data_IF_581040138168
#
_entry.id   IF_581040138168
#
_cell.length_a   1.000
_cell.length_b   1.000
_cell.length_c   1.000
_cell.angle_alpha   90.00
_cell.angle_beta   90.00
_cell.angle_gamma   90.00
#
_symmetry.space_group_name_H-M   'P 1'
#
loop_
_entity.id
_entity.type
_entity.pdbx_description
1 polymer ?
#
# COMPACT_ATOMS: atom_id res chain seq x y z
N UNK A 1 -6.86 16.23 -20.74
CA UNK A 1 -8.09 17.09 -19.72
C UNK A 1 -8.80 15.64 -18.41
N UNK A 2 -9.68 14.87 -19.25
CA UNK A 2 -10.29 13.96 -18.52
C UNK A 2 -9.19 12.93 -17.47
N UNK A 3 -8.46 12.22 -18.35
CA UNK A 3 -7.67 11.31 -17.31
C UNK A 3 -7.15 12.21 -15.94
N UNK A 4 -6.65 13.44 -16.21
CA UNK A 4 -5.64 14.18 -15.32
C UNK A 4 -6.63 14.42 -14.27
N UNK A 5 -7.88 14.76 -14.75
CA UNK A 5 -9.44 14.94 -13.89
C UNK A 5 -9.40 13.60 -13.02
N UNK A 6 -9.66 12.59 -13.52
CA UNK A 6 -10.06 11.31 -12.99
C UNK A 6 -8.54 11.01 -12.00
N UNK A 7 -7.23 11.28 -12.41
CA UNK A 7 -6.73 10.74 -11.25
C UNK A 7 -6.15 11.93 -10.15
N UNK A 8 -6.29 13.03 -9.98
CA UNK A 8 -6.87 14.35 -8.97
C UNK A 8 -7.48 13.84 -8.37
N UNK A 9 -9.10 13.15 -8.86
CA UNK A 9 -9.84 12.81 -8.11
C UNK A 9 -9.96 11.92 -7.23
N UNK A 10 -9.67 10.79 -7.61
CA UNK A 10 -8.99 9.69 -6.86
C UNK A 10 -7.95 9.73 -5.78
N UNK A 11 -7.00 10.55 -6.38
CA UNK A 11 -5.78 11.18 -5.21
C UNK A 11 -6.29 11.75 -3.88
N UNK A 12 -7.16 12.63 -3.87
CA UNK A 12 -7.97 13.43 -3.00
C UNK A 12 -8.18 12.22 -1.93
N UNK A 13 -9.75 11.47 -2.69
CA UNK A 13 -10.48 10.75 -1.61
C UNK A 13 -9.56 9.56 -0.95
N UNK A 14 -8.67 8.75 -2.10
CA UNK A 14 -7.76 7.90 -1.22
C UNK A 14 -6.36 8.40 -0.10
N UNK A 15 -6.20 9.72 -0.15
CA UNK A 15 -5.47 10.85 1.23
C UNK A 15 -6.25 10.69 2.34
N UNK A 16 -7.68 10.76 2.28
CA UNK A 16 -8.95 11.03 3.15
C UNK A 16 -9.07 9.79 3.95
N UNK A 17 -8.73 8.28 3.71
CA UNK A 17 -9.57 7.68 3.57
C UNK A 17 -8.42 6.64 4.47
N UNK A 18 -6.78 6.71 4.29
CA UNK A 18 -5.74 5.98 4.84
C UNK A 18 -5.35 7.24 5.82
N UNK A 19 -5.84 8.67 5.50
CA UNK A 19 -5.33 9.35 6.88
C UNK A 19 -6.56 9.11 8.02
N UNK A 20 -7.77 8.94 7.91
CA UNK A 20 -9.07 8.13 8.72
C UNK A 20 -8.70 6.95 9.27
N UNK A 21 -7.82 6.16 8.74
CA UNK A 21 -7.61 4.67 9.04
C UNK A 21 -6.39 5.29 10.44
N UNK A 22 -5.62 5.92 9.84
CA UNK A 22 -5.04 6.65 11.34
C UNK A 22 -5.07 7.19 12.07
N UNK A 23 -5.88 8.33 11.56
CA UNK A 23 -6.68 9.17 13.20
C UNK A 23 -7.97 7.98 13.91
N UNK A 24 -8.26 7.34 13.54
CA UNK A 24 -9.47 6.29 13.77
C UNK A 24 -9.00 5.42 15.21
N UNK A 25 -7.84 4.76 14.53
CA UNK A 25 -6.80 3.88 15.69
C UNK A 25 -6.26 4.82 16.96
N UNK A 26 -5.56 6.14 16.37
CA UNK A 26 -5.27 6.71 17.34
C UNK A 26 -5.84 7.37 18.61
N UNK A 27 -7.31 7.42 18.00
CA UNK A 27 -8.01 7.74 18.57
C UNK A 27 -9.33 6.90 19.87
N UNK A 28 -9.40 5.81 19.06
CA UNK A 28 -10.32 5.18 19.61
C UNK A 28 -9.74 4.48 21.55
N UNK A 29 -11.04 4.61 22.16
CA UNK A 29 -10.24 4.66 23.89
C UNK A 29 -9.76 3.34 24.07
N UNK A 30 -9.57 1.85 22.89
CA UNK A 30 -8.74 0.90 23.14
C UNK A 30 -7.35 0.56 22.78
N UNK A 31 -6.96 2.11 22.07
CA UNK A 31 -5.91 2.51 21.50
C UNK A 31 -4.49 2.53 22.34
N UNK A 32 -4.49 2.24 23.15
CA UNK A 32 -3.30 2.61 24.74
C UNK A 32 -2.34 4.03 24.38
N UNK A 33 -3.07 4.67 23.17
CA UNK A 33 -2.29 6.08 22.67
C UNK A 33 -0.87 5.36 21.43
N UNK A 34 -0.88 3.86 21.17
CA UNK A 34 0.16 3.78 20.22
C UNK A 34 -0.21 4.24 18.76
N UNK A 35 0.73 4.63 18.74
CA UNK A 35 0.91 5.64 17.29
C UNK A 35 1.23 4.72 15.92
N UNK A 36 0.10 5.00 15.36
CA UNK A 36 0.45 3.82 13.49
C UNK A 36 1.34 4.83 13.07
N UNK A 37 2.13 4.13 12.34
CA UNK A 37 3.57 4.37 11.27
C UNK A 37 2.86 4.99 9.93
N UNK A 38 2.08 3.67 9.72
CA UNK A 38 1.77 3.47 8.13
C UNK A 38 0.19 2.75 8.18
N UNK A 39 -0.88 3.46 7.33
CA UNK A 39 -1.96 2.98 6.84
C UNK A 39 -1.60 2.77 5.45
N UNK A 40 -2.45 1.25 5.34
CA UNK A 40 -2.72 0.87 3.41
C UNK A 40 -3.88 0.81 3.09
N UNK A 41 -4.26 1.29 1.92
CA UNK A 41 -5.73 0.96 1.45
C UNK A 41 -5.43 0.44 0.17
N UNK A 42 -6.04 -0.19 -0.01
CA UNK A 42 -6.23 -0.81 -1.85
C UNK A 42 -7.11 -0.26 -2.54
N UNK A 43 -7.56 0.35 -3.85
CA UNK A 43 -8.02 0.91 -4.45
C UNK A 43 -9.30 0.16 -4.69
N UNK A 44 -9.28 -1.20 -4.35
CA UNK A 44 -9.96 -2.30 -5.21
C UNK A 44 -10.77 -2.39 -3.38
N UNK A 45 -10.95 -1.94 -2.84
CA UNK A 45 -11.86 -1.68 -1.27
C UNK A 45 -12.59 -0.75 -1.43
N UNK A 46 -12.38 0.28 -2.07
CA UNK A 46 -12.97 1.11 -2.66
C UNK A 46 -13.99 1.18 -3.27
N UNK A 47 -15.76 1.37 -3.40
CA UNK A 47 -16.89 0.96 -4.27
C UNK A 47 -17.15 2.51 -4.84
N UNK A 48 -17.37 3.45 -4.34
CA UNK A 48 -17.81 4.39 -4.75
C UNK A 48 -17.09 5.78 -4.51
N UNK A 49 -17.68 7.14 -5.16
CA UNK A 49 -16.83 8.47 -4.97
C UNK A 49 -17.76 9.33 -4.18
N UNK A 50 -16.79 10.18 -3.53
CA UNK A 50 -17.90 11.78 -2.93
C UNK A 50 -17.97 12.62 -4.24
N UNK A 51 -19.01 12.79 -4.17
CA UNK A 51 -19.41 14.04 -5.01
C UNK A 51 -19.43 15.63 -3.93
N UNK A 52 -19.47 16.60 -5.15
CA UNK A 52 -19.50 18.17 -4.02
C UNK A 52 -20.37 18.04 -3.40
N UNK A 53 -20.63 18.57 -2.82
CA UNK A 53 -21.65 18.98 -1.79
C UNK A 53 -21.41 18.02 -0.13
N UNK A 54 -22.67 18.15 0.58
CA UNK A 54 -22.52 17.71 1.67
C UNK A 54 -22.53 15.74 1.71
N UNK A 55 -21.78 15.23 2.45
CA UNK A 55 -21.43 13.60 2.41
C UNK A 55 -22.24 13.05 3.91
N UNK A 56 -23.31 12.34 3.18
CA UNK A 56 -23.69 11.56 4.35
C UNK A 56 -23.10 9.97 4.56
N UNK A 57 -23.83 9.77 6.07
CA UNK A 57 -23.26 8.74 6.50
C UNK A 57 -23.17 7.18 5.38
N UNK A 58 -24.62 7.84 4.90
CA UNK A 58 -24.75 6.63 3.80
C UNK A 58 -24.13 6.60 2.34
N UNK A 59 -23.37 7.72 2.22
CA UNK A 59 -22.27 7.93 0.61
C UNK A 59 -21.07 7.09 1.44
N UNK A 60 -21.02 7.45 2.78
CA UNK A 60 -19.77 6.80 3.38
C UNK A 60 -19.46 5.52 3.69
N UNK A 61 -21.16 4.83 4.15
CA UNK A 61 -21.08 3.51 4.08
C UNK A 61 -20.67 2.40 2.82
N UNK A 62 -21.41 3.51 1.34
CA UNK A 62 -21.80 2.83 0.28
C UNK A 62 -20.23 2.80 -0.23
N UNK A 63 -19.36 3.47 -0.20
CA UNK A 63 -17.98 3.41 -0.66
C UNK A 63 -17.00 2.31 0.26
N UNK A 64 -17.34 1.74 1.34
CA UNK A 64 -16.46 0.91 2.47
C UNK A 64 -17.50 -0.28 2.52
N UNK A 65 -18.56 -0.55 2.13
CA UNK A 65 -19.44 -1.39 2.33
C UNK A 65 -19.05 -3.24 2.37
N UNK A 66 -17.94 -3.36 1.93
CA UNK A 66 -17.69 -4.48 1.29
C UNK A 66 -17.48 -5.47 2.85
N UNK A 67 -17.57 -6.68 2.83
CA UNK A 67 -17.33 -7.53 3.68
C UNK A 67 -18.45 -8.17 5.47
N UNK A 68 -17.75 -8.39 6.47
CA UNK A 68 -18.17 -9.05 7.60
C UNK A 68 -17.09 -9.20 8.64
N UNK A 69 -16.84 -8.63 9.66
CA UNK A 69 -16.30 -9.09 10.92
C UNK A 69 -16.77 -9.75 11.42
N UNK A 70 -16.30 -10.71 12.74
CA UNK A 70 -16.64 -11.77 13.59
C UNK A 70 -18.11 -11.28 14.16
N UNK A 71 -18.12 -9.55 14.54
CA UNK A 71 -19.58 -9.26 15.30
C UNK A 71 -20.45 -9.36 14.44
N UNK A 72 -20.50 -9.85 12.64
CA UNK A 72 -21.58 -10.13 12.20
C UNK A 72 -22.02 -8.58 11.54
N UNK A 73 -21.45 -7.72 11.75
CA UNK A 73 -22.09 -6.26 11.31
C UNK A 73 -21.33 -6.02 10.12
N UNK A 74 -21.81 -5.44 9.01
CA UNK A 74 -21.51 -4.97 7.50
C UNK A 74 -20.29 -3.86 8.04
N UNK A 75 -19.51 -4.20 6.90
CA UNK A 75 -17.94 -3.76 6.62
C UNK A 75 -17.03 -4.18 6.96
N UNK A 76 -15.60 -4.61 6.35
CA UNK A 76 -14.55 -5.19 7.18
C UNK A 76 -13.91 -3.84 8.36
N UNK A 77 -13.42 -4.88 9.39
CA UNK A 77 -12.87 -4.55 10.54
C UNK A 77 -11.73 -3.81 10.47
N UNK A 78 -10.95 -3.00 11.28
CA UNK A 78 -9.93 -1.98 10.80
C UNK A 78 -8.85 -3.21 11.14
N UNK A 79 -7.71 -3.32 11.09
CA UNK A 79 -6.77 -4.56 11.64
C UNK A 79 -5.91 -3.35 11.64
N UNK A 80 -4.69 -4.06 12.79
CA UNK A 80 -3.75 -3.61 13.69
C UNK A 80 -2.35 -4.48 13.41
N UNK A 81 -1.46 -4.02 13.06
CA UNK A 81 -0.47 -5.39 12.64
C UNK A 81 0.98 -4.35 12.77
N UNK A 82 1.90 -5.12 12.36
CA UNK A 82 3.47 -4.87 12.23
C UNK A 82 3.54 -5.32 10.96
N UNK A 83 4.68 -4.84 11.01
CA UNK A 83 5.70 -5.40 9.38
C UNK A 83 7.46 -4.67 9.72
N UNK A 84 7.80 -5.26 9.24
CA UNK A 84 9.24 -4.59 9.42
C UNK A 84 9.64 -3.50 7.85
N UNK A 85 10.49 -2.70 8.33
CA UNK A 85 11.35 -2.03 7.37
C UNK A 85 10.99 -2.91 5.54
N UNK A 86 11.54 -3.28 5.67
CA UNK A 86 12.13 -4.44 4.51
C UNK A 86 10.62 -4.78 3.76
N UNK A 87 9.51 -5.30 4.70
CA UNK A 87 8.13 -5.53 4.04
C UNK A 87 7.63 -4.27 3.57
N UNK A 88 7.57 -3.09 4.35
CA UNK A 88 7.20 -1.62 3.96
C UNK A 88 7.78 -1.18 2.63
N UNK A 89 9.26 -1.70 2.81
CA UNK A 89 9.66 -0.87 1.42
C UNK A 89 9.46 -2.30 -0.21
N UNK A 90 8.61 -3.34 0.65
CA UNK A 90 8.68 -4.34 -0.55
C UNK A 90 7.03 -4.35 -1.12
N UNK A 91 6.08 -3.79 0.06
CA UNK A 91 5.05 -3.29 -0.27
C UNK A 91 4.78 -2.10 -1.08
N UNK A 92 5.71 -0.95 -1.03
CA UNK A 92 6.03 -0.06 -2.12
C UNK A 92 6.35 -0.61 -3.58
N UNK A 93 7.07 -1.52 -3.53
CA UNK A 93 7.85 -2.02 -4.88
C UNK A 93 6.74 -2.90 -5.34
N UNK A 94 5.87 -3.23 -4.50
CA UNK A 94 4.49 -4.39 -5.38
C UNK A 94 3.47 -3.35 -6.01
N UNK A 95 2.90 -2.07 -5.23
CA UNK A 95 2.43 -0.98 -5.96
C UNK A 95 2.99 -0.52 -6.81
N UNK A 96 4.30 -0.22 -6.90
CA UNK A 96 5.36 0.69 -7.97
C UNK A 96 5.09 -0.26 -9.20
N UNK A 97 5.02 -1.55 -9.01
CA UNK A 97 5.49 -2.74 -10.49
C UNK A 97 4.25 -3.37 -10.69
N UNK A 98 2.44 -2.86 -10.08
CA UNK A 98 1.69 -4.06 -10.56
C UNK A 98 0.43 -2.95 -10.17
N UNK A 99 0.39 -2.11 -10.46
CA UNK A 99 -0.86 -1.27 -10.13
C UNK A 99 -0.77 -0.50 -11.69
N UNK A 100 0.05 -0.74 -12.65
CA UNK A 100 0.16 -0.32 -14.13
C UNK A 100 -1.11 -1.81 -14.72
N UNK A 101 -0.92 -2.71 -14.05
CA UNK A 101 -1.30 -3.98 -14.97
C UNK A 101 -2.26 -4.33 -14.20
N UNK A 102 -2.86 -3.83 -12.72
CA UNK A 102 -3.92 -4.35 -11.98
C UNK A 102 -4.26 -3.46 -10.92
N UNK A 103 -5.13 -2.58 -11.64
CA UNK A 103 -5.70 -0.67 -10.81
C UNK A 103 -5.92 -1.29 -9.51
N UNK A 104 -6.95 -2.42 -9.29
CA UNK A 104 -7.67 -2.41 -7.79
C UNK A 104 -6.66 -3.15 -6.96
N UNK A 105 -5.05 -3.27 -7.46
CA UNK A 105 -4.06 -4.01 -6.48
C UNK A 105 -3.30 -2.38 -6.07
N UNK A 106 -3.75 -1.14 -6.36
CA UNK A 106 -3.07 -0.05 -5.89
C UNK A 106 -3.44 -0.09 -4.88
N UNK A 107 -2.62 0.59 -4.04
CA UNK A 107 -2.16 0.63 -2.77
C UNK A 107 -2.22 2.55 -2.24
N UNK A 108 -3.05 3.01 -1.47
CA UNK A 108 -2.99 4.32 -1.02
C UNK A 108 -2.60 4.21 0.62
N UNK A 109 -1.25 5.22 0.46
CA UNK A 109 -1.10 5.23 2.04
C UNK A 109 -0.77 6.59 2.51
N UNK A 110 -1.16 6.20 4.28
CA UNK A 110 -0.52 7.62 4.97
C UNK A 110 0.60 7.34 5.87
N UNK A 111 0.98 7.96 6.44
CA UNK A 111 2.70 7.89 6.78
C UNK A 111 3.66 7.50 6.36
N UNK A 112 3.49 6.84 4.90
CA UNK A 112 4.48 6.09 4.23
C UNK A 112 4.28 6.69 2.92
N UNK A 113 5.68 7.27 1.96
CA UNK A 113 5.97 7.98 0.85
C UNK A 113 6.80 7.69 -0.02
N UNK A 114 7.13 7.51 -1.50
CA UNK A 114 8.28 6.76 -1.97
C UNK A 114 8.06 7.17 -3.71
N UNK A 115 9.32 7.25 -3.87
CA UNK A 115 9.64 8.10 -5.26
C UNK A 115 9.99 6.05 -6.28
N UNK A 116 9.11 6.41 -7.42
CA UNK A 116 9.27 5.21 -8.67
C UNK A 116 9.93 5.39 -9.58
N UNK A 117 10.43 4.93 -10.18
CA UNK A 117 10.92 5.39 -11.53
C UNK A 117 9.88 4.27 -12.70
N UNK A 118 8.69 4.50 -13.62
CA UNK A 118 7.97 3.21 -14.36
C UNK A 118 8.96 2.22 -15.33
N UNK A 119 10.02 2.84 -15.78
CA UNK A 119 10.93 2.46 -17.06
C UNK A 119 11.99 1.56 -15.97
N UNK A 120 12.24 1.37 -14.97
CA UNK A 120 13.16 0.31 -14.24
C UNK A 120 12.43 -1.51 -14.26
N UNK A 121 13.18 -2.14 -14.09
CA UNK A 121 12.62 -3.30 -14.02
C UNK A 121 11.37 -3.45 -13.20
N UNK A 122 10.44 -4.80 -12.78
CA UNK A 122 9.43 -4.66 -12.44
C UNK A 122 10.21 -5.35 -11.06
N UNK A 123 9.18 -4.86 -10.37
CA UNK A 123 10.32 -5.13 -8.89
C UNK A 123 11.37 -4.67 -8.01
N UNK A 124 11.58 -3.65 -9.21
CA UNK A 124 12.78 -2.30 -8.71
C UNK A 124 12.21 -1.18 -9.55
N UNK A 125 11.50 -1.11 -9.40
CA UNK A 125 11.08 0.42 -9.34
C UNK A 125 11.39 1.34 -8.76
N UNK A 126 10.81 0.99 -7.26
CA UNK A 126 10.99 1.64 -5.90
C UNK A 126 12.79 2.71 -6.20
N UNK A 127 12.98 4.07 -6.12
CA UNK A 127 14.32 4.52 -6.18
C UNK A 127 14.77 4.90 -4.56
N UNK A 128 13.13 5.09 -4.10
CA UNK A 128 13.01 5.79 -2.49
C UNK A 128 11.84 5.41 -1.56
N UNK A 129 12.08 5.22 -0.65
CA UNK A 129 10.88 4.98 0.59
C UNK A 129 11.79 5.22 1.82
N UNK A 130 10.54 6.57 2.37
CA UNK A 130 10.72 6.70 3.53
C UNK A 130 9.10 6.85 4.28
N UNK A 131 9.27 7.48 5.82
CA UNK A 131 7.97 7.58 6.31
C UNK A 131 8.26 8.90 6.29
N UNK A 132 6.62 10.36 6.94
CA UNK A 132 6.52 11.45 7.12
C UNK A 132 6.24 11.45 8.73
N UNK A 133 7.20 11.83 9.13
CA UNK A 133 6.48 12.29 11.28
C UNK A 133 5.52 13.23 10.70
N UNK A 134 5.25 13.19 12.32
CA UNK A 134 4.37 14.49 12.63
C UNK A 134 3.99 15.77 12.34
N UNK A 135 5.91 15.99 11.93
CA UNK A 135 6.01 17.14 12.17
C UNK A 135 6.06 16.97 10.57
N UNK A 136 6.02 16.84 9.72
CA UNK A 136 6.75 16.64 8.33
C UNK A 136 7.81 16.19 7.84
N UNK A 137 8.83 16.05 8.63
CA UNK A 137 10.02 15.47 8.45
C UNK A 137 10.31 14.08 8.00
N UNK A 138 11.00 14.27 6.83
CA UNK A 138 11.40 12.46 6.39
C UNK A 138 12.28 11.45 7.53
N UNK A 139 11.96 10.66 7.95
CA UNK A 139 12.56 9.41 8.40
C UNK A 139 12.56 8.41 7.65
N UNK A 140 14.09 8.04 7.57
CA UNK A 140 14.65 6.75 7.19
C UNK A 140 14.42 5.51 7.30
N UNK A 141 13.97 5.09 6.57
CA UNK A 141 12.57 3.30 6.71
C UNK A 141 14.21 2.08 7.36
N UNK A 142 14.13 1.67 8.79
CA UNK A 142 15.09 1.19 8.42
C UNK A 142 14.59 -0.77 8.95
N UNK A 143 15.33 -1.36 8.13
CA UNK A 143 14.93 -2.92 7.21
C UNK A 143 14.25 -3.52 8.32
N UNK A 144 15.24 -3.73 9.53
CA UNK A 144 14.65 -4.65 10.69
C UNK A 144 14.21 -4.62 11.80
N UNK A 145 13.27 -3.31 11.82
CA UNK A 145 12.76 -1.92 12.86
C UNK A 145 11.22 -2.29 12.03
N UNK A 146 10.52 -2.49 13.47
CA UNK A 146 8.77 -3.52 13.04
C UNK A 146 8.19 -2.09 13.25
N UNK A 147 7.25 -1.70 11.89
CA UNK A 147 6.29 -0.71 12.36
C UNK A 147 4.90 -0.61 12.50
N UNK A 148 4.38 -0.21 13.18
CA UNK A 148 2.75 -0.31 13.49
C UNK A 148 1.91 -0.30 12.08
N UNK A 149 1.60 -0.90 11.37
CA UNK A 149 0.73 -0.81 10.24
C UNK A 149 -0.92 -1.11 10.66
N UNK A 150 -1.87 0.03 9.93
CA UNK A 150 -3.07 -0.32 9.89
C UNK A 150 -3.17 -0.52 8.65
N UNK A 151 -4.27 -1.31 8.45
CA UNK A 151 -5.03 -1.47 6.98
C UNK A 151 -6.95 -2.99 7.11
N UNK A 152 -7.46 -2.68 6.38
CA UNK A 152 -8.52 -3.36 6.31
C UNK A 152 -8.52 -4.88 6.30
N UNK A 153 -9.48 -5.72 7.12
CA UNK A 153 -8.97 -7.23 6.91
C UNK A 153 -9.12 -7.38 5.64
N UNK A 154 -9.46 -7.11 4.59
CA UNK A 154 -9.51 -7.57 3.17
C UNK A 154 -7.71 -7.64 2.84
N UNK A 155 -7.36 -6.38 3.11
CA UNK A 155 -6.12 -5.82 2.16
C UNK A 155 -5.07 -6.65 3.48
N UNK A 156 -5.31 -6.79 4.37
CA UNK A 156 -4.37 -7.20 5.44
C UNK A 156 -4.40 -9.55 4.88
N UNK A 157 -5.46 -9.60 4.55
CA UNK A 157 -5.69 -11.07 4.05
C UNK A 157 -4.83 -11.13 2.74
N UNK A 158 -5.41 -10.12 1.54
CA UNK A 158 -4.50 -10.28 0.50
C UNK A 158 -2.62 -10.05 0.58
N UNK A 159 -2.23 -9.20 1.55
CA UNK A 159 -0.66 -8.91 1.41
C UNK A 159 -0.34 -10.19 1.81
N UNK A 160 -1.00 -11.17 3.24
CA UNK A 160 -0.48 -12.26 3.16
C UNK A 160 0.07 -13.67 2.12
N UNK A 161 -1.39 -13.34 1.51
CA UNK A 161 -1.51 -13.90 -0.06
C UNK A 161 -0.72 -13.50 -0.78
N UNK A 162 0.32 -12.61 -1.16
CA UNK A 162 1.24 -12.41 -1.87
C UNK A 162 2.42 -13.36 -1.99
N UNK A 163 2.68 -13.83 -0.84
CA UNK A 163 3.39 -15.09 -0.42
C UNK A 163 3.43 -15.77 -1.33
N UNK A 164 2.29 -16.86 -1.42
CA UNK A 164 1.74 -17.74 -2.10
C UNK A 164 1.98 -17.89 -3.22
N UNK A 165 1.02 -16.61 -4.07
CA UNK A 165 0.86 -16.18 -5.50
C UNK A 165 2.51 -15.59 -6.11
N UNK A 166 3.22 -15.48 -5.32
CA UNK A 166 4.50 -15.07 -5.82
C UNK A 166 5.57 -16.37 -5.47
N UNK A 167 4.94 -17.22 -5.53
CA UNK A 167 5.54 -18.61 -5.11
C UNK A 167 6.94 -18.13 -4.21
N UNK A 168 7.06 -17.53 -3.15
CA UNK A 168 7.98 -17.39 -2.04
C UNK A 168 8.41 -15.94 -2.52
N UNK A 169 8.98 -15.02 -3.14
CA UNK A 169 9.83 -14.43 -3.89
C UNK A 169 9.34 -13.10 -2.90
N UNK A 170 8.07 -12.89 -3.10
CA UNK A 170 7.37 -11.20 -2.60
C UNK A 170 7.08 -12.01 -0.83
N UNK A 171 7.68 -12.33 0.30
CA UNK A 171 7.16 -12.25 1.69
C UNK A 171 6.62 -10.61 2.28
N UNK A 172 5.55 -10.56 2.69
CA UNK A 172 5.31 -9.32 3.74
C UNK A 172 3.67 -10.36 4.54
N UNK A 173 4.73 -10.54 6.28
CA UNK A 173 3.60 -11.19 6.91
C UNK A 173 3.56 -10.45 8.08
N UNK A 174 2.46 -10.05 7.96
CA UNK A 174 2.05 -9.55 9.45
C UNK A 174 2.33 -9.84 10.49
N UNK A 175 2.66 -9.07 11.50
CA UNK A 175 3.27 -9.52 12.71
C UNK A 175 2.34 -8.62 14.24
N UNK A 176 2.68 -9.49 14.94
CA UNK A 176 2.22 -9.14 16.35
C UNK A 176 3.03 -7.80 16.30
N UNK A 177 3.16 -7.14 17.96
CA UNK A 177 4.08 -6.07 18.42
C UNK A 177 5.73 -6.80 18.65
N UNK A 178 5.87 -7.99 19.00
CA UNK A 178 6.92 -8.63 19.29
C UNK A 178 7.46 -9.25 18.55
N UNK A 179 7.06 -9.10 16.87
CA UNK A 179 7.64 -9.69 16.12
C UNK A 179 6.90 -10.85 15.40
N UNK A 180 6.16 -11.51 16.06
CA UNK A 180 6.05 -13.05 16.04
C UNK A 180 4.80 -12.83 14.84
N UNK A 181 4.76 -13.96 13.51
CA UNK A 181 3.70 -14.17 12.85
C UNK A 181 2.39 -14.21 13.14
N UNK A 182 1.24 -13.61 12.36
CA UNK A 182 0.11 -13.15 12.94
C UNK A 182 -0.84 -14.51 11.86
N UNK A 183 -1.08 -15.63 12.18
CA UNK A 183 -2.08 -17.05 12.11
C UNK A 183 -3.17 -16.42 11.49
N UNK A 184 -4.28 -15.57 12.34
CA UNK A 184 -5.34 -15.29 12.15
C UNK A 184 -5.63 -13.74 12.51
N UNK A 185 -5.17 -12.91 11.12
CA UNK A 185 -5.76 -11.37 11.31
C UNK A 185 -6.89 -11.13 12.03
N UNK A 186 -7.80 -11.48 11.85
CA UNK A 186 -9.35 -11.57 12.81
C UNK A 186 -9.17 -11.18 13.91
N UNK A 187 -7.99 -11.65 14.98
CA UNK A 187 -7.88 -11.75 16.16
C UNK A 187 -7.26 -10.28 16.61
N UNK A 188 -6.98 -9.76 15.46
CA UNK A 188 -6.48 -8.12 15.76
C UNK A 188 -7.29 -7.08 15.25
N UNK A 189 -8.35 -7.04 15.03
CA UNK A 189 -9.49 -6.38 14.56
C UNK A 189 -9.55 -5.27 15.66
N UNK A 190 -9.19 -3.87 15.40
CA UNK A 190 -9.00 -2.81 16.07
C UNK A 190 -10.84 -2.99 16.79
N UNK A 191 -10.94 -2.69 18.01
CA UNK A 191 -11.91 -2.70 18.83
C UNK A 191 -12.17 -0.89 19.29
N UNK A 192 -13.59 -1.07 19.33
CA UNK A 192 -13.77 0.35 19.92
C UNK A 192 -15.21 -0.22 20.64
N UNK A 193 -14.75 -0.50 22.36
CA UNK A 193 -15.24 -1.01 23.24
C UNK A 193 -15.73 -2.55 22.80
N UNK A 194 -16.84 -2.45 22.32
CA UNK A 194 -17.41 -4.04 22.24
C UNK A 194 -17.66 -4.45 20.68
N UNK A 195 -17.41 -3.79 20.02
CA UNK A 195 -17.73 -3.86 18.46
C UNK A 195 -16.24 -3.19 17.85
N UNK A 196 -16.27 -3.96 17.01
CA UNK A 196 -15.15 -3.98 15.63
C UNK A 196 -15.18 -2.79 15.22
N UNK A 197 -14.09 -2.18 15.16
CA UNK A 197 -13.64 -0.88 13.94
C UNK A 197 -13.74 -1.06 12.71
N UNK A 198 -15.36 -0.51 12.23
CA UNK A 198 -15.59 -0.81 10.32
C UNK A 198 -14.36 0.21 9.86
N UNK A 199 -13.89 0.21 8.42
CA UNK A 199 -13.22 1.04 8.18
C UNK A 199 -14.67 1.95 7.41
N UNK A 200 -15.75 1.75 6.76
CA UNK A 200 -16.10 2.86 7.02
C UNK A 200 -16.59 4.34 8.26
N UNK A 201 -16.69 3.40 9.45
CA UNK A 201 -17.12 4.22 10.63
C UNK A 201 -15.86 5.03 10.60
N UNK A 202 -14.74 4.48 10.82
CA UNK A 202 -13.38 5.25 10.72
C UNK A 202 -13.33 6.52 9.52
N UNK A 203 -13.54 6.36 8.22
CA UNK A 203 -13.88 7.07 7.49
C UNK A 203 -14.89 8.10 7.95
N UNK A 204 -16.06 7.84 8.16
CA UNK A 204 -17.08 8.95 8.89
C UNK A 204 -16.90 9.59 9.99
N UNK A 205 -16.09 9.00 11.64
CA UNK A 205 -15.77 9.84 12.37
C UNK A 205 -14.80 10.79 12.08
N UNK A 206 -13.37 10.50 10.76
CA UNK A 206 -12.59 11.45 10.58
C UNK A 206 -13.15 12.40 9.92
N UNK A 207 -14.29 12.14 9.03
CA UNK A 207 -14.89 13.47 8.29
C UNK A 207 -15.90 14.24 9.39
N UNK A 208 -16.31 13.84 10.39
CA UNK A 208 -17.11 14.83 11.52
C UNK A 208 -16.33 15.30 12.47
N UNK A 209 -14.73 14.65 12.80
CA UNK A 209 -13.76 15.31 13.42
C UNK A 209 -13.03 17.19 12.66
N UNK A 210 -13.36 16.95 11.17
CA UNK A 210 -12.92 18.39 10.56
C UNK A 210 -13.81 19.71 11.00
N UNK A 211 -13.23 20.80 10.90
CA UNK A 211 -13.33 21.88 11.71
C UNK A 211 -14.59 22.72 10.85
N UNK A 212 -16.20 23.02 10.91
CA UNK A 212 -17.21 23.56 10.64
C UNK A 212 -17.05 25.18 10.45
N UNK A 213 -16.18 25.43 9.05
CA UNK A 213 -15.50 26.68 8.56
C UNK A 213 -16.14 27.94 8.52
N UNK A 214 -17.78 27.32 7.82
CA UNK A 214 -18.62 28.31 6.98
C UNK A 214 -20.13 28.15 8.32
N UNK A 215 -19.73 27.38 9.54
CA UNK A 215 -20.96 27.20 10.53
C UNK A 215 -22.34 26.74 10.42
N UNK A 216 -21.99 26.17 9.10
CA UNK A 216 -23.57 25.83 8.93
C UNK A 216 -23.77 24.15 9.47
N UNK A 217 -23.27 23.84 10.84
CA UNK A 217 -23.56 22.70 11.46
C UNK A 217 -22.92 21.26 10.83
N UNK A 218 -22.36 21.27 9.90
CA UNK A 218 -21.72 20.39 8.98
C UNK A 218 -20.01 20.66 8.41
N UNK A 219 -19.33 19.54 8.95
CA UNK A 219 -17.79 19.26 8.96
C UNK A 219 -17.03 19.73 8.20
N UNK A 220 -16.44 20.33 7.46
CA UNK A 220 -15.81 21.06 5.88
C UNK A 220 -14.46 20.01 5.59
N UNK A 221 -14.83 19.25 4.64
CA UNK A 221 -13.17 18.76 4.02
C UNK A 221 -12.22 20.20 3.40
N UNK A 222 -11.06 19.48 5.17
CA UNK A 222 -10.15 21.03 4.54
C UNK A 222 -9.40 20.76 2.85
N UNK A 223 -9.15 22.25 2.68
CA UNK A 223 -8.45 22.32 1.39
C UNK A 223 -7.22 21.70 0.88
N UNK A 224 -6.25 20.96 1.98
CA UNK A 224 -5.64 20.24 2.28
C UNK A 224 -5.78 19.18 1.04
N UNK A 225 -7.29 18.39 1.38
CA UNK A 225 -7.69 17.18 0.76
C UNK A 225 -7.53 17.78 -1.01
N UNK A 226 -7.37 18.71 -0.59
CA UNK A 226 -8.06 19.51 -2.69
C UNK A 226 -6.45 19.29 -3.76
N UNK A 227 -5.20 19.31 -2.95
CA UNK A 227 -4.27 19.12 -3.40
C UNK A 227 -3.47 17.41 -3.76
N UNK A 228 -2.79 16.96 -4.82
CA UNK A 228 -1.92 15.58 -4.34
C UNK A 228 -0.80 16.00 -3.22
N UNK A 229 -0.48 15.12 -2.24
CA UNK A 229 0.56 15.20 -1.20
C UNK A 229 1.90 14.75 -1.64
N UNK A 230 1.44 14.25 -2.86
CA UNK A 230 3.39 13.40 -3.35
C UNK A 230 3.85 12.05 -2.67
N UNK A 231 2.52 11.65 -1.79
CA UNK A 231 2.81 10.19 -1.24
C UNK A 231 3.46 9.65 -2.26
N UNK A 232 3.41 9.40 -3.71
CA UNK A 232 3.91 8.91 -4.55
C UNK A 232 4.41 9.91 -5.52
N UNK A 233 5.47 9.56 -5.82
CA UNK A 233 6.42 10.73 -6.47
C UNK A 233 7.24 9.93 -7.95
N UNK A 234 6.39 10.22 -9.17
CA UNK A 234 7.54 9.56 -10.42
C UNK A 234 8.48 10.46 -10.92
N UNK A 235 9.25 9.37 -10.90
CA UNK A 235 11.00 9.95 -11.31
C UNK A 235 10.51 8.78 -12.86
N UNK A 236 10.32 9.90 -14.04
CA UNK A 236 10.83 9.72 -15.70
C UNK A 236 11.90 9.60 -16.06
N UNK A 237 12.66 9.65 -15.51
CA UNK A 237 14.16 9.59 -16.07
C UNK A 237 14.32 7.96 -17.04
N UNK A 238 14.77 8.59 -18.42
CA UNK A 238 15.48 6.80 -18.95
C UNK A 238 16.73 7.48 -19.43
N UNK A 239 17.43 7.77 -17.85
CA UNK A 239 19.10 7.72 -18.08
C UNK A 239 19.18 6.45 -17.80
N UNK A 240 20.22 5.70 -18.12
CA UNK A 240 20.50 4.01 -18.47
C UNK A 240 21.03 3.87 -16.77
N UNK A 241 21.86 4.78 -16.80
CA UNK A 241 22.67 4.52 -15.17
C UNK A 241 21.47 4.71 -14.06
N UNK A 242 20.45 5.43 -14.06
CA UNK A 242 19.45 5.78 -13.47
C UNK A 242 18.77 4.34 -13.52
N UNK A 243 18.31 3.99 -14.71
CA UNK A 243 17.40 2.32 -14.46
C UNK A 243 18.20 1.52 -13.89
N UNK A 244 19.42 1.28 -13.97
CA UNK A 244 20.29 -0.07 -13.69
C UNK A 244 21.11 0.00 -11.98
N UNK A 245 20.77 1.57 -11.42
CA UNK A 245 21.41 2.16 -10.30
C UNK A 245 20.83 1.69 -8.94
N UNK A 246 21.42 0.93 -8.15
CA UNK A 246 20.73 0.17 -6.74
C UNK A 246 20.16 -0.66 -7.49
N UNK A 247 20.47 -1.85 -7.45
CA UNK A 247 19.81 -3.06 -8.22
C UNK A 247 19.45 -3.50 -6.70
N UNK A 248 18.28 -4.44 -6.38
CA UNK A 248 17.08 -4.59 -5.26
C UNK A 248 17.46 -6.26 -5.34
N UNK A 249 17.68 -6.92 -4.71
CA UNK A 249 17.81 -8.40 -4.43
C UNK A 249 16.82 -9.23 -5.87
N UNK A 250 15.75 -9.19 -5.90
CA UNK A 250 15.01 -9.24 -7.05
C UNK A 250 15.23 -8.81 -8.64
N UNK A 251 15.64 -7.48 -8.81
CA UNK A 251 16.87 -7.31 -10.11
C UNK A 251 17.98 -8.16 -10.64
N UNK A 252 19.04 -8.48 -9.26
CA UNK A 252 20.53 -9.04 -8.87
C UNK A 252 19.58 -10.54 -9.71
N UNK A 253 18.48 -11.68 -8.73
CA UNK A 253 18.28 -12.67 -9.10
C UNK A 253 17.81 -13.11 -10.36
N UNK A 254 16.91 -12.00 -11.16
CA UNK A 254 15.89 -11.78 -12.42
C UNK A 254 17.83 -11.78 -13.49
N UNK A 255 18.36 -10.92 -13.26
CA UNK A 255 19.78 -10.70 -14.11
C UNK A 255 20.63 -12.05 -14.08
N UNK A 256 20.63 -12.68 -12.89
CA UNK A 256 21.87 -13.63 -12.90
C UNK A 256 20.60 -14.67 -13.27
N UNK A 257 19.55 -15.11 -13.51
CA UNK A 257 18.55 -15.94 -14.14
C UNK A 257 18.50 -16.15 -15.51
N UNK A 258 18.35 -14.81 -15.98
CA UNK A 258 19.08 -14.31 -17.98
C UNK A 258 20.18 -14.40 -18.13
N UNK A 259 21.25 -14.38 -17.46
CA UNK A 259 22.91 -15.13 -17.22
C UNK A 259 23.45 -16.11 -17.73
N UNK A 260 22.13 -16.94 -16.72
CA UNK A 260 22.56 -18.80 -16.73
C UNK A 260 21.99 -19.31 -18.18
N UNK A 261 20.25 -18.95 -18.17
CA UNK A 261 19.46 -19.28 -19.70
C UNK A 261 20.07 -18.82 -20.53
N UNK A 262 21.03 -17.54 -20.90
CA UNK A 262 21.76 -17.07 -21.90
C UNK A 262 23.30 -18.02 -21.95
N UNK A 263 23.38 -18.55 -21.18
CA UNK A 263 24.66 -19.59 -21.29
C UNK A 263 24.57 -20.75 -21.20
N UNK A 264 23.39 -21.14 -21.19
CA UNK A 264 23.09 -22.75 -21.69
C UNK A 264 22.64 -22.52 -23.03
N UNK A 265 22.37 -21.60 -23.44
CA UNK A 265 21.26 -21.38 -25.25
C UNK A 265 23.15 -21.24 -25.74
N UNK A 266 23.89 -20.68 -25.28
CA UNK A 266 25.33 -20.85 -26.45
C UNK A 266 26.02 -21.93 -25.87
N UNK A 267 25.70 -22.58 -25.08
CA UNK A 267 26.51 -24.11 -25.31
C UNK A 267 25.80 -24.96 -25.74
N UNK A 268 24.39 -24.69 -25.77
CA UNK A 268 23.71 -25.67 -26.68
C UNK A 268 23.76 -25.26 -28.45
N UNK A 269 24.20 -24.22 -28.77
CA UNK A 269 24.69 -23.70 -30.15
C UNK A 269 25.87 -23.95 -30.97
N UNK A 270 27.20 -23.73 -29.61
CA UNK A 270 28.25 -24.27 -29.63
C UNK A 270 28.31 -25.97 -29.84
N UNK A 271 27.71 -26.53 -28.86
CA UNK A 271 27.52 -28.20 -29.08
C UNK A 271 27.02 -29.05 -30.58
N UNK A 272 25.77 -28.06 -31.00
CA UNK A 272 25.15 -28.02 -32.27
C UNK A 272 26.30 -28.25 -33.36
N UNK A 273 27.15 -26.32 -33.47
CA UNK A 273 27.95 -26.24 -34.38
C UNK A 273 29.31 -27.17 -34.46
N UNK A 274 29.52 -27.80 -33.18
CA UNK A 274 30.65 -28.54 -33.32
C UNK A 274 30.46 -29.77 -33.83
N UNK A 275 29.08 -30.20 -33.60
CA UNK A 275 28.56 -32.02 -34.26
C UNK A 275 28.46 -31.64 -35.55
N UNK A 276 28.27 -30.61 -36.06
CA UNK A 276 28.01 -30.29 -37.63
C UNK A 276 29.09 -29.97 -38.48
N UNK A 277 30.33 -29.50 -37.59
CA UNK A 277 31.58 -29.51 -38.11
C UNK A 277 32.30 -31.23 -38.31
N UNK A 278 31.97 -31.64 -37.27
CA UNK A 278 32.71 -33.17 -37.44
C UNK A 278 31.95 -34.16 -38.35
N UNK A 279 30.85 -33.77 -38.89
CA UNK A 279 30.33 -35.00 -39.88
C UNK A 279 30.11 -34.26 -41.60
N UNK A 280 31.16 -32.79 -41.61
CA UNK A 280 31.82 -32.16 -42.65
C UNK A 280 33.47 -32.66 -42.88
#
# INVERSE_FOLDING_TARGET
HTAYRRQRQMCIRDSIISDAYVYAVENTGDSDGEKVDVAIVPAGTVRDTYTKGDITVEQVYNSFSLGTGKDGLAGYPLISAYLTGKELKTVAEVDASISDFMTIARLYCSGMNFIYNPHRMILNKVTDCYLTGKDGEREEIQDDKLYHVVTDLYTGRMLGSVLDKSYGLISIVPKDKNGNPIENLEDYAVMDGKKELKAWVAIAEYMQSFEDTDKDGIANVPEYYNTTHERKVIDSSKNIINLVKHPNKFAVAIVGICIVVVGVILLLIFGIVKIIRRRR
#
